data_IF_741621914765
#
_entry.id   IF_741621914765
#
_cell.length_a   1.000
_cell.length_b   1.000
_cell.length_c   1.000
_cell.angle_alpha   90.00
_cell.angle_beta   90.00
_cell.angle_gamma   90.00
#
_symmetry.space_group_name_H-M   'P 1'
#
loop_
_entity.id
_entity.type
_entity.pdbx_description
1 polymer ?
#
# COMPACT_ATOMS: atom_id res chain seq x y z
N UNK A 1 0.58 -16.92 -16.94
CA UNK A 1 -0.22 -15.44 -15.90
C UNK A 1 0.81 -15.53 -14.88
N UNK A 2 1.04 -14.51 -14.24
CA UNK A 2 2.06 -14.36 -12.99
C UNK A 2 0.83 -13.80 -11.52
N UNK A 3 1.10 -14.80 -10.38
CA UNK A 3 0.00 -14.42 -9.11
C UNK A 3 0.86 -13.24 -8.71
N UNK A 4 0.11 -12.50 -8.20
CA UNK A 4 0.41 -11.19 -7.30
C UNK A 4 -0.06 -11.16 -6.07
N UNK A 5 0.60 -11.05 -4.83
CA UNK A 5 0.36 -11.25 -3.41
C UNK A 5 -0.33 -9.82 -2.78
N UNK A 6 -0.98 -9.00 -2.89
CA UNK A 6 -0.79 -7.34 -2.66
C UNK A 6 -1.15 -8.31 -0.68
N UNK A 7 -0.13 -7.02 -0.42
CA UNK A 7 -0.27 -7.16 1.33
C UNK A 7 -0.38 -5.68 1.79
N UNK A 8 -1.49 -5.76 2.49
CA UNK A 8 -1.30 -4.77 3.28
C UNK A 8 -0.09 -4.27 4.35
N UNK A 9 0.19 -3.23 4.76
CA UNK A 9 1.73 -3.07 5.83
C UNK A 9 0.43 -3.34 7.44
N UNK A 10 1.72 -3.65 8.05
CA UNK A 10 0.77 -3.96 9.55
C UNK A 10 0.58 -2.87 10.51
N UNK A 11 0.38 -2.58 11.49
CA UNK A 11 -0.74 -1.83 12.24
C UNK A 11 0.82 -0.66 11.95
N UNK A 12 0.47 0.61 12.09
CA UNK A 12 1.51 1.51 12.45
C UNK A 12 1.04 2.61 13.36
N UNK A 13 2.12 2.42 14.14
CA UNK A 13 2.47 3.79 15.17
C UNK A 13 2.08 5.38 14.87
N UNK A 14 0.67 5.49 15.02
CA UNK A 14 0.54 6.91 14.06
C UNK A 14 0.50 7.90 15.76
N UNK A 15 0.42 6.99 17.08
CA UNK A 15 0.70 8.17 18.06
C UNK A 15 2.16 8.37 18.13
N UNK A 16 3.24 7.66 18.07
CA UNK A 16 4.09 8.14 18.20
C UNK A 16 4.58 9.54 17.34
N UNK A 17 3.89 9.67 16.17
CA UNK A 17 4.02 10.90 15.28
C UNK A 17 3.53 12.06 16.04
N UNK A 18 1.88 11.96 16.75
CA UNK A 18 1.56 12.57 17.58
C UNK A 18 2.16 12.97 18.68
N UNK A 19 3.06 12.54 19.44
CA UNK A 19 3.71 13.08 20.49
C UNK A 19 4.91 13.86 20.53
N UNK A 20 5.61 13.16 19.18
CA UNK A 20 6.36 13.91 18.57
C UNK A 20 5.85 15.50 17.91
N UNK A 21 4.76 15.58 17.93
CA UNK A 21 4.47 17.45 17.45
C UNK A 21 4.77 17.03 15.73
N UNK A 22 5.20 16.29 15.21
CA UNK A 22 5.58 16.29 13.82
C UNK A 22 4.60 16.60 13.23
N UNK A 23 4.84 17.35 11.83
CA UNK A 23 3.85 18.08 10.55
C UNK A 23 3.24 16.27 10.33
N UNK A 24 1.93 17.20 9.91
CA UNK A 24 0.56 15.68 9.37
C UNK A 24 1.60 14.92 8.14
N UNK A 25 2.20 15.16 7.19
CA UNK A 25 3.04 14.88 6.16
C UNK A 25 4.11 13.86 6.71
N UNK A 26 4.36 13.74 8.14
CA UNK A 26 5.60 12.90 8.36
C UNK A 26 4.90 11.24 8.75
N UNK A 27 3.50 11.35 8.83
CA UNK A 27 3.01 10.08 9.04
C UNK A 27 3.65 9.10 8.18
N UNK A 28 3.69 9.20 7.45
CA UNK A 28 4.24 8.32 6.65
C UNK A 28 5.61 7.89 7.23
N UNK A 29 6.38 8.12 8.27
CA UNK A 29 7.53 8.09 9.07
C UNK A 29 6.96 7.06 10.06
N UNK A 30 5.41 7.02 10.26
CA UNK A 30 5.31 6.22 11.53
C UNK A 30 5.55 5.07 10.99
N UNK A 31 6.55 4.41 12.13
CA UNK A 31 7.05 3.02 12.75
C UNK A 31 5.49 1.91 12.62
N UNK A 32 5.90 0.70 12.72
CA UNK A 32 5.40 -0.71 13.01
C UNK A 32 4.94 -0.63 14.29
N UNK A 33 3.18 -1.04 14.79
CA UNK A 33 3.31 -1.27 16.34
C UNK A 33 3.96 -2.55 16.31
N UNK A 34 3.78 -2.67 17.99
CA UNK A 34 4.38 -3.98 18.34
C UNK A 34 3.35 -5.39 17.85
N UNK A 35 2.09 -5.08 17.53
CA UNK A 35 1.02 -6.04 16.78
C UNK A 35 1.36 -5.80 15.05
N UNK A 36 1.52 -4.73 15.14
CA UNK A 36 1.98 -4.39 13.54
C UNK A 36 3.22 -5.55 13.06
N UNK A 37 4.40 -5.98 13.90
CA UNK A 37 5.51 -6.19 13.83
C UNK A 37 4.92 -7.82 13.49
N UNK A 38 4.28 -8.44 14.90
CA UNK A 38 3.23 -9.48 14.83
C UNK A 38 2.71 -10.02 13.32
N UNK A 39 1.58 -8.77 13.05
CA UNK A 39 1.34 -9.18 11.85
C UNK A 39 2.02 -9.27 10.36
N UNK A 40 3.17 -8.39 10.07
CA UNK A 40 4.36 -8.58 9.30
C UNK A 40 4.83 -10.04 9.18
N UNK A 41 5.30 -10.40 10.32
CA UNK A 41 5.25 -12.11 10.59
C UNK A 41 4.42 -12.71 10.05
N UNK A 42 3.13 -12.68 10.27
CA UNK A 42 2.71 -13.55 9.97
C UNK A 42 2.16 -13.80 8.55
N UNK A 43 2.41 -12.24 8.06
CA UNK A 43 1.78 -12.32 6.11
C UNK A 43 3.27 -13.03 5.86
N UNK A 44 4.48 -12.55 6.47
CA UNK A 44 6.15 -13.52 5.84
C UNK A 44 5.73 -15.04 5.81
N UNK A 45 4.97 -15.41 7.23
CA UNK A 45 5.00 -17.28 7.24
C UNK A 45 4.06 -17.85 6.06
N UNK A 46 2.72 -16.90 5.53
CA UNK A 46 1.51 -17.02 4.63
C UNK A 46 2.33 -16.65 3.58
N UNK A 47 3.40 -15.92 3.11
CA UNK A 47 3.80 -16.54 2.16
C UNK A 47 5.36 -17.08 1.64
N UNK A 48 5.73 -17.58 2.58
CA UNK A 48 6.82 -18.12 2.24
C UNK A 48 7.18 -19.54 1.37
N UNK A 49 5.74 -20.09 0.92
CA UNK A 49 6.26 -20.69 0.04
C UNK A 49 5.59 -20.76 -1.25
N UNK A 50 5.31 -19.21 -1.64
CA UNK A 50 4.36 -18.66 -3.13
C UNK A 50 4.97 -18.51 -4.18
N UNK A 51 6.21 -19.23 -4.00
CA UNK A 51 7.31 -19.48 -5.07
C UNK A 51 7.71 -17.84 -5.59
N UNK A 52 7.35 -16.77 -4.78
CA UNK A 52 8.17 -15.40 -5.02
C UNK A 52 9.39 -15.38 -5.57
N UNK A 53 9.44 -15.00 -7.03
CA UNK A 53 10.43 -14.05 -7.23
C UNK A 53 10.76 -12.80 -7.47
N UNK A 54 10.21 -11.98 -6.78
CA UNK A 54 10.07 -10.32 -6.60
C UNK A 54 9.49 -9.97 -5.40
N UNK A 55 9.99 -8.99 -4.46
CA UNK A 55 9.11 -8.26 -3.47
C UNK A 55 9.17 -7.14 -3.40
N UNK A 56 8.23 -6.25 -4.01
CA UNK A 56 8.31 -5.03 -4.14
C UNK A 56 7.68 -4.18 -2.88
N UNK A 57 7.82 -2.99 -2.34
CA UNK A 57 7.61 -2.51 -1.37
C UNK A 57 7.21 -1.04 -1.73
N UNK A 58 5.91 -0.83 -1.62
CA UNK A 58 5.96 1.22 -0.97
C UNK A 58 7.32 1.57 0.00
N UNK A 59 7.59 2.85 -0.22
CA UNK A 59 8.71 3.76 0.39
C UNK A 59 8.34 3.90 1.73
N UNK A 60 7.39 3.58 2.06
CA UNK A 60 6.69 4.48 3.80
C UNK A 60 7.42 3.27 4.44
N UNK A 61 7.35 3.94 6.05
CA UNK A 61 8.51 3.17 6.90
C UNK A 61 7.23 1.91 7.57
N UNK A 62 6.17 2.02 7.46
CA UNK A 62 5.58 1.11 7.82
C UNK A 62 5.17 -0.25 6.69
N UNK A 63 5.42 -0.04 5.51
CA UNK A 63 5.59 -0.74 4.04
C UNK A 63 6.70 -1.51 4.47
N UNK A 64 7.91 -0.40 4.10
CA UNK A 64 9.29 -1.19 4.70
C UNK A 64 9.64 -2.26 5.23
N UNK A 65 9.41 -1.71 6.77
CA UNK A 65 9.64 -2.68 8.20
C UNK A 65 8.61 -4.06 7.81
N UNK A 66 7.31 -4.09 7.01
CA UNK A 66 6.84 -5.38 7.29
C UNK A 66 7.38 -5.72 5.71
N UNK A 67 7.89 -5.38 4.60
CA UNK A 67 8.40 -5.93 3.81
C UNK A 67 9.84 -6.44 3.92
N UNK A 68 10.42 -5.82 5.16
CA UNK A 68 11.64 -6.77 5.74
C UNK A 68 11.26 -7.94 6.41
N UNK A 69 10.16 -8.09 7.06
CA UNK A 69 9.48 -9.18 7.91
C UNK A 69 9.45 -10.38 6.66
N UNK A 70 8.56 -10.07 5.40
CA UNK A 70 8.41 -10.76 4.32
C UNK A 70 9.55 -11.55 3.64
N UNK A 71 10.62 -9.99 3.54
CA UNK A 71 11.93 -10.53 2.98
C UNK A 71 12.75 -11.78 3.80
N UNK A 72 12.74 -12.06 4.89
CA UNK A 72 13.38 -12.63 5.76
C UNK A 72 13.22 -13.82 5.45
N UNK A 73 11.77 -14.23 5.46
CA UNK A 73 10.92 -15.34 5.04
C UNK A 73 10.93 -16.18 3.45
N UNK A 74 10.95 -15.11 2.74
CA UNK A 74 11.10 -15.60 1.02
C UNK A 74 12.35 -15.37 0.21
N UNK A 75 13.44 -14.88 1.49
CA UNK A 75 15.21 -14.91 0.98
C UNK A 75 14.73 -14.03 -0.37
N UNK A 76 14.63 -12.89 -0.43
CA UNK A 76 14.00 -11.69 -1.68
C UNK A 76 14.71 -10.27 -1.43
N UNK A 77 14.71 -9.62 -1.92
CA UNK A 77 15.84 -8.11 -2.06
C UNK A 77 14.53 -7.52 -2.08
N UNK A 78 14.12 -6.19 -1.66
CA UNK A 78 12.94 -5.62 -1.57
C UNK A 78 13.58 -4.63 -2.42
N UNK A 79 12.38 -4.30 -3.49
CA UNK A 79 12.42 -3.60 -4.88
C UNK A 79 11.65 -2.22 -4.09
N UNK A 80 12.11 -1.42 -4.67
CA UNK A 80 11.05 0.18 -3.92
C UNK A 80 10.39 0.61 -4.53
N UNK A 81 9.26 0.74 -5.02
CA UNK A 81 8.40 1.41 -5.88
C UNK A 81 7.82 2.46 -5.39
N UNK A 82 8.17 3.86 -5.76
CA UNK A 82 7.24 5.18 -5.18
C UNK A 82 6.38 5.05 -5.91
N UNK A 83 5.59 4.41 -6.58
CA UNK A 83 3.92 4.24 -6.99
C UNK A 83 3.18 3.29 -5.94
N UNK A 84 3.55 2.79 -5.43
CA UNK A 84 2.99 1.95 -4.59
C UNK A 84 2.62 2.73 -3.54
N UNK A 85 2.83 4.33 -2.94
CA UNK A 85 2.33 4.65 -1.83
C UNK A 85 0.87 5.02 -2.11
N UNK A 86 0.97 5.45 -0.47
CA UNK A 86 -0.61 5.36 0.21
C UNK A 86 -1.62 6.49 -0.84
N UNK A 87 -2.52 6.30 -0.98
CA UNK A 87 -3.57 7.71 -1.66
C UNK A 87 -2.92 8.97 -0.63
N UNK A 88 -2.97 9.89 -1.44
CA UNK A 88 -2.66 11.51 -1.22
C UNK A 88 -3.83 11.85 -0.32
N UNK A 89 -4.72 12.38 0.78
CA UNK A 89 -5.20 13.34 1.28
C UNK A 89 -5.07 14.49 0.23
N UNK A 90 -3.64 14.85 0.48
CA UNK A 90 -3.54 16.82 -0.53
C UNK A 90 -2.70 16.13 -1.27
N UNK A 91 -2.36 16.66 -2.05
CA UNK A 91 -1.62 16.89 -3.49
C UNK A 91 -0.41 18.18 -3.16
N UNK A 92 -1.19 19.18 -2.47
CA UNK A 92 -0.08 20.14 -2.03
C UNK A 92 0.16 19.85 -0.65
N UNK A 93 0.24 18.57 -0.43
CA UNK A 93 0.97 18.43 1.36
C UNK A 93 1.03 19.31 2.05
N UNK A 94 -0.62 20.04 2.25
CA UNK A 94 -0.41 21.30 2.87
C UNK A 94 -0.94 20.60 4.48
N UNK A 95 -1.88 19.75 4.74
CA UNK A 95 -2.40 19.25 5.90
C UNK A 95 -1.35 19.06 6.72
N UNK A 96 -1.73 19.81 8.22
CA UNK A 96 -1.52 19.59 9.00
C UNK A 96 -1.11 18.56 10.58
N UNK A 97 -2.70 18.06 10.45
CA UNK A 97 -3.46 17.07 11.32
C UNK A 97 -4.32 15.75 10.59
N UNK A 98 -4.16 15.06 11.23
CA UNK A 98 -5.33 13.61 11.40
C UNK A 98 -6.79 14.25 11.05
N UNK A 99 -7.28 15.02 11.80
CA UNK A 99 -8.48 15.82 11.81
C UNK A 99 -8.89 16.35 9.78
N UNK A 100 -8.08 17.30 9.83
CA UNK A 100 -7.95 17.13 8.07
C UNK A 100 -8.32 16.43 7.27
N UNK A 101 -7.64 14.88 7.52
CA UNK A 101 -7.37 13.91 7.16
C UNK A 101 -8.37 13.23 6.84
N UNK A 102 -9.41 13.03 8.37
CA UNK A 102 -10.49 12.31 8.05
C UNK A 102 -11.62 12.99 7.35
N UNK A 103 -11.91 14.35 7.07
CA UNK A 103 -12.53 15.64 6.57
C UNK A 103 -12.12 15.27 5.34
N UNK A 104 -10.95 15.31 4.43
CA UNK A 104 -10.91 14.76 3.04
C UNK A 104 -10.81 13.40 2.95
N UNK A 105 -11.25 12.04 3.54
CA UNK A 105 -11.47 10.95 3.47
C UNK A 105 -13.05 11.29 3.34
N UNK A 106 -13.70 12.01 4.09
CA UNK A 106 -15.37 12.07 4.09
C UNK A 106 -15.22 12.86 2.82
N UNK A 107 -14.92 13.81 2.29
CA UNK A 107 -15.55 13.90 0.82
C UNK A 107 -15.08 13.30 -0.40
N UNK A 108 -13.94 12.52 0.14
CA UNK A 108 -13.51 11.36 -0.79
C UNK A 108 -14.74 10.20 -1.19
N UNK A 109 -14.66 10.15 0.16
CA UNK A 109 -16.38 8.88 0.01
C UNK A 109 -17.19 9.54 -0.03
N UNK A 110 -17.81 10.56 -0.07
CA UNK A 110 -19.02 10.99 -0.10
C UNK A 110 -18.91 11.58 -2.11
N UNK A 111 -18.16 11.38 -2.59
CA UNK A 111 -17.91 11.78 -4.18
C UNK A 111 -17.13 10.34 -4.81
N UNK A 112 -17.63 9.13 -4.59
CA UNK A 112 -17.37 7.83 -4.63
C UNK A 112 -16.02 7.61 -5.03
N UNK A 113 -14.83 8.37 -4.22
CA UNK A 113 -13.42 8.35 -4.83
C UNK A 113 -13.17 8.99 -5.70
N UNK A 114 -13.60 9.21 -6.92
CA UNK A 114 -14.00 10.34 -8.01
C UNK A 114 -13.87 12.41 -7.89
N UNK A 115 -13.15 12.46 -8.64
CA UNK A 115 -13.61 14.05 -8.66
C UNK A 115 -14.91 14.45 -9.45
N UNK A 116 -15.76 14.74 -8.69
CA UNK A 116 -17.28 15.50 -9.58
C UNK A 116 -16.75 16.20 -10.76
N UNK A 117 -17.51 15.71 -11.68
CA UNK A 117 -17.65 16.60 -12.94
C UNK A 117 -17.15 17.82 -13.37
N UNK A 118 -16.30 18.20 -13.49
CA UNK A 118 -15.68 19.45 -13.66
C UNK A 118 -15.02 20.31 -12.24
N UNK A 119 -15.11 19.62 -11.30
CA UNK A 119 -14.29 20.04 -10.20
C UNK A 119 -13.13 19.38 -9.61
N UNK A 120 -12.29 19.86 -9.32
CA UNK A 120 -10.95 19.43 -8.99
C UNK A 120 -11.14 19.56 -7.40
N UNK A 121 -10.82 18.14 -6.80
CA UNK A 121 -10.30 18.28 -5.65
C UNK A 121 -8.44 18.06 -4.92
N UNK A 122 -8.21 18.66 -4.15
CA UNK A 122 -7.21 18.79 -3.36
C UNK A 122 -6.39 17.13 -3.74
N UNK A 123 -7.50 15.77 -2.85
CA UNK A 123 -7.34 14.50 -2.82
C UNK A 123 -6.89 13.69 -4.00
N UNK A 124 -6.22 12.82 -3.84
CA UNK A 124 -5.88 11.87 -5.21
C UNK A 124 -6.97 11.02 -5.47
N UNK A 125 -7.93 11.33 -7.32
CA UNK A 125 -8.89 10.07 -7.25
C UNK A 125 -8.52 8.95 -7.09
N UNK A 126 -9.39 7.87 -6.92
CA UNK A 126 -9.36 6.38 -7.06
C UNK A 126 -8.26 5.82 -8.39
N UNK A 127 -9.41 6.55 -9.68
CA UNK A 127 -8.61 6.36 -10.79
C UNK A 127 -7.18 6.69 -10.78
N UNK A 128 -6.61 7.91 -10.49
CA UNK A 128 -5.46 7.83 -10.23
C UNK A 128 -3.94 7.24 -9.66
N UNK A 129 -5.07 6.34 -8.11
CA UNK A 129 -4.11 5.29 -7.33
C UNK A 129 -4.43 4.06 -8.46
N UNK A 130 -5.27 3.98 -8.81
CA UNK A 130 -5.41 2.55 -10.02
C UNK A 130 -4.39 2.42 -11.08
N UNK A 131 -4.14 3.77 -11.63
CA UNK A 131 -3.37 3.48 -12.78
C UNK A 131 -1.58 3.24 -12.62
N UNK A 132 -1.36 4.35 -11.44
CA UNK A 132 -0.29 4.27 -10.83
C UNK A 132 -0.09 2.64 -10.49
N UNK A 133 -0.49 2.43 -9.23
CA UNK A 133 0.04 1.14 -8.50
C UNK A 133 -0.65 0.00 -9.79
N UNK A 134 -1.59 0.16 -11.28
CA UNK A 134 -1.25 -1.29 -11.90
C UNK A 134 -0.51 -1.37 -12.94
N UNK A 135 -0.04 0.00 -13.17
CA UNK A 135 1.13 0.01 -14.28
C UNK A 135 2.77 -0.24 -13.28
N UNK A 136 2.87 -0.34 -12.39
CA UNK A 136 4.29 -0.89 -11.55
C UNK A 136 3.95 -2.05 -11.52
N UNK A 137 2.70 -3.14 -11.38
CA UNK A 137 2.47 -4.20 -11.10
C UNK A 137 2.77 -4.98 -12.39
N UNK A 138 1.43 -4.54 -13.39
CA UNK A 138 1.73 -4.86 -14.86
C UNK A 138 3.59 -4.57 -15.11
N UNK A 139 3.91 -4.17 -14.92
CA UNK A 139 5.71 -3.85 -15.44
C UNK A 139 6.51 -5.31 -14.42
N UNK A 140 6.20 -4.88 -13.29
CA UNK A 140 6.37 -6.60 -12.87
C UNK A 140 6.08 -7.83 -12.89
N UNK A 141 5.23 -7.69 -13.13
CA UNK A 141 3.96 -9.37 -14.07
C UNK A 141 5.10 -9.53 -15.23
N UNK A 142 5.40 -8.70 -15.60
CA UNK A 142 5.92 -8.36 -17.35
C UNK A 142 7.78 -8.88 -17.59
N UNK A 143 8.05 -8.53 -16.19
CA UNK A 143 9.78 -9.30 -16.03
C UNK A 143 9.58 -10.63 -15.77
N UNK A 144 8.66 -11.34 -14.96
CA UNK A 144 8.98 -12.79 -14.56
C UNK A 144 9.14 -13.33 -15.87
N UNK A 145 10.24 -14.43 -15.59
CA UNK A 145 10.18 -15.27 -16.87
C UNK A 145 10.40 -16.58 -16.15
N UNK A 146 9.91 -17.49 -16.74
CA UNK A 146 10.47 -19.20 -16.38
C UNK A 146 8.71 -19.55 -15.23
N UNK A 147 7.87 -18.45 -14.98
CA UNK A 147 7.02 -18.80 -13.50
C UNK A 147 7.72 -18.10 -12.74
N UNK A 148 6.98 -18.18 -11.41
CA UNK A 148 6.68 -17.86 -10.03
C UNK A 148 5.79 -16.45 -9.79
N UNK A 149 5.95 -15.88 -8.47
CA UNK A 149 4.94 -14.77 -7.76
C UNK A 149 5.81 -13.23 -7.82
N UNK A 150 4.78 -12.78 -7.40
CA UNK A 150 5.49 -11.27 -6.96
C UNK A 150 4.70 -11.01 -5.79
N UNK A 151 5.39 -10.55 -4.36
CA UNK A 151 4.82 -9.75 -3.37
C UNK A 151 4.44 -8.64 -3.40
N UNK A 152 4.13 -7.87 -3.27
CA UNK A 152 3.76 -6.18 -3.36
C UNK A 152 3.34 -5.88 -1.91
N UNK A 153 4.30 -5.24 -1.32
CA UNK A 153 3.30 -4.61 0.17
C UNK A 153 3.31 -3.29 0.11
N UNK A 154 2.05 -2.97 0.56
CA UNK A 154 1.69 -1.90 0.04
C UNK A 154 0.55 -1.54 1.09
N UNK A 155 -0.64 -0.50 0.67
CA UNK A 155 -1.43 0.14 1.57
C UNK A 155 -3.16 -0.48 1.26
N UNK A 156 -3.81 0.25 1.96
CA UNK A 156 -5.38 -0.32 1.54
C UNK A 156 -5.98 0.49 0.55
N UNK A 157 -5.46 2.18 0.05
CA UNK A 157 -5.98 2.12 -0.93
C UNK A 157 -5.80 1.96 -2.12
N UNK A 158 -4.01 1.13 -2.55
CA UNK A 158 -3.70 0.88 -3.53
C UNK A 158 -4.71 -0.59 -3.66
N UNK A 159 -4.63 -1.58 -2.70
CA UNK A 159 -5.61 -2.52 -2.89
C UNK A 159 -6.65 -2.49 -3.00
N UNK A 160 -7.41 -1.39 -2.67
CA UNK A 160 -8.91 -0.66 -2.95
C UNK A 160 -9.08 -0.54 -4.62
N UNK A 161 -7.82 -0.14 -5.10
CA UNK A 161 -7.81 0.39 -6.49
C UNK A 161 -7.43 -0.49 -7.69
N UNK A 162 -6.96 -1.51 -7.03
CA UNK A 162 -6.46 -2.95 -8.17
C UNK A 162 -7.74 -4.02 -7.79
N UNK A 163 -8.43 -4.38 -6.78
CA UNK A 163 -9.41 -5.02 -6.14
C UNK A 163 -10.64 -5.06 -6.43
N UNK A 164 -10.90 -3.23 -6.04
CA UNK A 164 -12.62 -3.19 -5.99
C UNK A 164 -13.05 -3.61 -4.64
N UNK A 165 -12.27 -4.25 -3.73
CA UNK A 165 -11.84 -4.61 -2.27
C UNK A 165 -11.93 -2.86 -1.39
N UNK A 166 -13.48 -2.77 -0.49
CA UNK A 166 -13.47 -1.59 0.33
C UNK A 166 -12.40 -1.46 1.68
N UNK A 167 -11.91 -2.80 1.96
CA UNK A 167 -11.51 -2.86 3.12
C UNK A 167 -10.48 -4.50 3.12
N UNK A 168 -8.95 -3.70 3.54
CA UNK A 168 -7.98 -5.04 3.83
C UNK A 168 -7.83 -4.70 5.19
N UNK A 169 -7.29 -6.00 6.39
CA UNK A 169 -6.83 -5.35 7.38
C UNK A 169 -5.46 -5.51 7.21
N UNK A 170 -4.79 -5.01 8.18
CA UNK A 170 -3.22 -5.13 8.61
C UNK A 170 -2.92 -6.37 8.65
N UNK A 171 -1.62 -6.12 7.48
CA UNK A 171 -1.17 -7.64 7.43
C UNK A 171 -1.98 -8.65 6.82
N UNK A 172 -2.93 -8.56 5.93
CA UNK A 172 -3.25 -9.18 5.16
C UNK A 172 -2.98 -9.45 3.90
N UNK A 173 -2.99 -10.37 3.26
CA UNK A 173 -2.44 -11.04 1.95
C UNK A 173 -4.05 -10.92 1.21
N UNK A 174 -3.37 -10.45 0.01
CA UNK A 174 -4.88 -10.96 -1.41
C UNK A 174 -3.90 -11.36 -2.66
N UNK A 175 -4.32 -12.45 -3.04
CA UNK A 175 -3.84 -12.81 -4.14
C UNK A 175 -4.79 -12.78 -5.69
N UNK A 176 -4.20 -12.35 -6.47
CA UNK A 176 -4.94 -11.51 -7.55
C UNK A 176 -3.64 -12.21 -8.84
N UNK A 177 -4.80 -12.32 -10.09
CA UNK A 177 -3.49 -12.86 -11.31
C UNK A 177 -3.35 -11.36 -12.03
N UNK A 178 -1.94 -11.19 -12.70
CA UNK A 178 -1.86 -10.56 -13.50
C UNK A 178 -2.74 -9.99 -14.67
N UNK A 179 -3.63 -10.76 -14.78
CA UNK A 179 -4.96 -10.58 -15.98
C UNK A 179 -5.92 -9.75 -15.66
N UNK A 180 -5.84 -9.86 -14.12
CA UNK A 180 -7.36 -8.88 -13.39
C UNK A 180 -6.66 -7.86 -13.18
N UNK A 181 -5.58 -7.55 -13.63
CA UNK A 181 -4.92 -5.71 -13.19
C UNK A 181 -5.98 -5.13 -14.08
N UNK A 182 -6.81 -3.95 -13.55
CA UNK A 182 -7.56 -3.15 -14.55
C UNK A 182 -6.90 -2.46 -15.27
#
# INVERSE_FOLDING_TARGET
MTAIYLVRHGEADYELIGKRRWPGKLADLAPLTARGVEQAAVAGEELADVGAVKLLSSPFTRTMQTAGAVSCRVNLAIEVELDLHEWLPDDTFRWHNLTEVRALVADFDSCGGEWPAGERRVWEPLSSVRRRSAAVLRRAAASVTGGGSIIAVCHEMVIRSVTGEVKTRHGEVRRIESSQLP
#
